data_IF_324883711282
#
_entry.id   IF_324883711282
#
_cell.length_a   1.000
_cell.length_b   1.000
_cell.length_c   1.000
_cell.angle_alpha   90.00
_cell.angle_beta   90.00
_cell.angle_gamma   90.00
#
_symmetry.space_group_name_H-M   'P 1'
#
loop_
_entity.id
_entity.type
_entity.pdbx_description
1 polymer ?
#
# COMPACT_ATOMS: atom_id res chain seq x y z
N UNK A 1 33.38 6.52 -17.27
CA UNK A 1 31.97 5.01 -17.18
C UNK A 1 32.05 5.15 -16.42
N UNK A 2 31.73 4.23 -15.29
CA UNK A 2 30.04 4.58 -15.16
C UNK A 2 29.40 5.19 -13.93
N UNK A 3 28.30 5.79 -13.68
CA UNK A 3 27.90 6.03 -12.84
C UNK A 3 27.60 5.41 -11.50
N UNK A 4 27.53 5.73 -10.63
CA UNK A 4 27.19 4.60 -9.67
C UNK A 4 25.94 4.49 -9.87
N UNK A 5 25.70 2.86 -8.91
CA UNK A 5 24.15 2.06 -9.12
C UNK A 5 23.36 2.78 -8.64
N UNK A 6 23.12 3.94 -8.08
CA UNK A 6 22.21 4.41 -7.03
C UNK A 6 20.68 5.07 -6.92
N UNK A 7 20.95 5.52 -8.49
CA UNK A 7 20.01 6.17 -9.22
C UNK A 7 19.14 4.86 -10.05
N UNK A 8 19.40 3.70 -9.81
CA UNK A 8 18.25 2.34 -10.11
C UNK A 8 16.81 2.76 -9.86
N UNK A 9 16.09 3.30 -10.35
CA UNK A 9 14.82 3.11 -10.66
C UNK A 9 13.76 2.42 -9.29
N UNK A 10 13.74 3.42 -8.57
CA UNK A 10 13.59 3.40 -6.82
C UNK A 10 11.91 2.68 -7.83
N UNK A 11 11.61 1.29 -7.43
CA UNK A 11 10.33 0.81 -8.36
C UNK A 11 9.69 0.77 -6.95
N UNK A 12 8.25 2.11 -7.24
CA UNK A 12 7.40 2.16 -6.13
C UNK A 12 6.56 1.01 -5.52
N UNK A 13 6.41 1.03 -4.78
CA UNK A 13 5.70 0.11 -4.31
C UNK A 13 4.12 0.21 -4.42
N UNK A 14 3.54 -0.65 -4.29
CA UNK A 14 1.77 -0.26 -4.57
C UNK A 14 1.28 0.90 -3.73
N UNK A 15 1.72 0.96 -2.18
CA UNK A 15 1.36 1.37 -1.14
C UNK A 15 1.82 3.11 -1.05
N UNK A 16 3.33 2.73 -2.16
CA UNK A 16 3.82 4.25 -2.34
C UNK A 16 3.12 4.96 -4.09
N UNK A 17 2.52 4.41 -4.43
CA UNK A 17 1.96 4.70 -5.56
C UNK A 17 0.53 5.41 -5.23
N UNK A 18 -0.01 4.95 -4.28
CA UNK A 18 -1.48 5.35 -3.78
C UNK A 18 -1.87 6.23 -2.96
N UNK A 19 -0.40 6.50 -2.42
CA UNK A 19 0.21 8.19 -1.77
C UNK A 19 0.03 9.09 -2.51
N UNK A 20 1.19 8.57 -3.52
CA UNK A 20 1.45 9.80 -4.61
C UNK A 20 0.09 10.16 -5.57
N UNK A 21 -0.36 9.19 -5.76
CA UNK A 21 -1.22 9.72 -6.97
C UNK A 21 -2.75 10.12 -6.02
N UNK A 22 -3.06 9.24 -5.39
CA UNK A 22 -4.29 9.89 -4.78
C UNK A 22 -3.99 10.19 -3.13
N UNK A 23 -3.24 10.77 -2.45
CA UNK A 23 -2.94 11.12 -1.26
C UNK A 23 -3.39 10.14 0.00
N UNK A 24 -3.73 9.02 -0.23
CA UNK A 24 -3.49 8.23 0.70
C UNK A 24 -2.81 6.82 1.36
N UNK A 25 -2.17 6.96 2.48
CA UNK A 25 -1.16 6.50 3.00
C UNK A 25 -1.42 5.01 3.91
N UNK A 26 -0.74 4.45 3.34
CA UNK A 26 -1.08 2.78 3.96
C UNK A 26 -0.21 2.22 4.94
N UNK A 27 1.27 3.29 4.80
CA UNK A 27 2.43 2.77 4.77
C UNK A 27 3.09 2.75 6.17
N UNK A 28 1.43 3.07 7.55
CA UNK A 28 1.73 3.64 8.72
C UNK A 28 0.78 3.14 9.22
N UNK A 29 0.59 2.96 10.21
CA UNK A 29 -0.49 2.24 11.52
C UNK A 29 -1.50 3.53 11.60
N UNK A 30 -2.35 3.96 11.93
CA UNK A 30 -3.25 4.95 12.33
C UNK A 30 -3.16 4.84 13.88
N UNK A 31 -2.91 3.68 14.54
CA UNK A 31 -3.24 3.39 15.87
C UNK A 31 -1.50 3.38 16.71
N UNK A 32 -0.70 3.17 15.69
CA UNK A 32 0.59 2.82 16.80
C UNK A 32 1.59 3.66 16.01
N UNK A 33 1.61 4.47 15.00
CA UNK A 33 3.05 4.83 13.70
C UNK A 33 3.83 3.78 13.44
N UNK A 34 3.27 2.68 13.59
CA UNK A 34 3.94 1.67 13.10
C UNK A 34 4.13 1.52 11.30
N UNK A 35 5.15 0.96 11.11
CA UNK A 35 5.12 0.22 9.62
C UNK A 35 4.55 -0.94 9.36
N UNK A 36 3.64 -1.10 8.32
CA UNK A 36 2.56 -1.81 8.11
C UNK A 36 3.07 -2.24 6.41
N UNK A 37 2.65 -3.93 6.29
CA UNK A 37 2.89 -4.80 4.97
C UNK A 37 1.33 -4.56 4.07
N UNK A 38 1.14 -4.79 3.41
CA UNK A 38 0.29 -5.72 2.48
C UNK A 38 0.82 -7.41 2.73
N UNK A 39 -0.41 -7.82 3.01
CA UNK A 39 -0.56 -9.32 3.51
C UNK A 39 -1.10 -9.77 1.82
N UNK A 40 -2.37 -9.27 1.61
CA UNK A 40 -3.53 -9.97 0.78
C UNK A 40 -4.02 -9.28 0.07
N UNK A 41 -4.49 -9.05 -1.45
CA UNK A 41 -5.53 -8.52 -1.91
C UNK A 41 -6.82 -9.06 -2.16
N UNK A 42 -7.73 -8.64 -1.59
CA UNK A 42 -9.03 -9.65 -1.40
C UNK A 42 -10.17 -9.16 -2.83
N UNK A 43 -10.36 -10.00 -4.27
CA UNK A 43 -11.25 -9.45 -5.13
C UNK A 43 -12.43 -10.21 -5.20
N UNK A 44 -12.36 -11.32 -4.45
CA UNK A 44 -13.66 -11.37 -4.67
C UNK A 44 -15.18 -10.91 -4.42
N UNK A 45 -16.21 -10.14 -4.87
CA UNK A 45 -17.14 -9.78 -4.28
C UNK A 45 -17.78 -10.14 -3.23
N UNK A 46 -18.01 -11.66 -3.40
CA UNK A 46 -18.89 -11.92 -2.11
C UNK A 46 -18.28 -11.54 -0.58
N UNK A 47 -16.87 -11.99 -0.79
CA UNK A 47 -16.16 -11.64 0.66
C UNK A 47 -15.86 -10.08 0.91
N UNK A 48 -15.83 -9.37 -0.41
CA UNK A 48 -15.89 -7.86 -0.24
C UNK A 48 -16.74 -7.19 0.38
N UNK A 49 -18.40 -7.75 -0.42
CA UNK A 49 -19.92 -7.51 0.45
C UNK A 49 -19.80 -8.26 1.93
N UNK A 50 -19.10 -9.18 2.09
CA UNK A 50 -19.63 -9.43 3.55
C UNK A 50 -18.90 -9.07 4.82
N UNK A 51 -17.57 -8.38 4.51
CA UNK A 51 -16.75 -7.62 4.59
C UNK A 51 -17.39 -6.19 5.01
N UNK A 52 -17.69 -5.85 4.36
CA UNK A 52 -18.30 -4.52 4.29
C UNK A 52 -19.09 -4.30 5.04
N UNK A 53 -20.69 -5.27 5.25
CA UNK A 53 -21.61 -5.79 6.60
C UNK A 53 -21.31 -4.88 6.99
N UNK A 54 -20.04 -5.64 8.02
CA UNK A 54 -19.62 -5.79 9.58
C UNK A 54 -18.86 -4.30 9.89
N UNK A 55 -18.73 -3.45 8.94
CA UNK A 55 -17.83 -1.83 8.83
C UNK A 55 -18.97 -1.14 9.68
N UNK A 56 -18.94 -0.62 10.56
CA UNK A 56 -20.22 0.64 11.10
C UNK A 56 -19.51 1.93 10.57
#
# INVERSE_FOLDING_TARGET
MEKPPEERHRVMTWMQRLKRVFNIDIETCERCGGKVKVIASIEDPDVIAHILKHLK
#
